data_IF_730216311185
#
_entry.id   IF_730216311185
#
_cell.length_a   1.000
_cell.length_b   1.000
_cell.length_c   1.000
_cell.angle_alpha   90.00
_cell.angle_beta   90.00
_cell.angle_gamma   90.00
#
_symmetry.space_group_name_H-M   'P 1'
#
loop_
_entity.id
_entity.type
_entity.pdbx_description
1 polymer ?
#
# COMPACT_ATOMS: atom_id res chain seq x y z
N UNK A 1 4.83 0.76 7.07
CA UNK A 1 4.23 0.82 5.27
C UNK A 1 4.93 -0.14 4.58
N UNK A 2 6.32 0.13 4.24
CA UNK A 2 6.91 -0.40 3.40
C UNK A 2 7.25 -2.04 3.82
N UNK A 3 7.62 -2.08 5.15
CA UNK A 3 8.01 -3.29 5.86
C UNK A 3 6.59 -4.38 5.88
N UNK A 4 5.59 -4.10 6.22
CA UNK A 4 4.36 -4.69 5.84
C UNK A 4 4.00 -5.28 4.35
N UNK A 5 4.15 -4.56 3.39
CA UNK A 5 4.23 -4.35 2.02
C UNK A 5 5.31 -5.46 1.72
N UNK A 6 6.41 -5.44 2.18
CA UNK A 6 7.47 -6.33 2.09
C UNK A 6 7.18 -7.90 2.42
N UNK A 7 6.47 -7.77 3.15
CA UNK A 7 6.29 -9.00 4.59
C UNK A 7 5.36 -10.20 3.50
N UNK A 8 4.39 -9.24 2.62
CA UNK A 8 3.15 -9.68 2.21
C UNK A 8 4.04 -10.16 1.22
N UNK A 9 4.55 -9.45 0.36
CA UNK A 9 5.40 -9.94 -0.86
C UNK A 9 6.11 -11.21 -0.86
N UNK A 10 6.71 -11.18 0.18
CA UNK A 10 7.39 -12.35 1.00
C UNK A 10 6.59 -13.60 0.91
N UNK A 11 5.48 -13.57 1.52
CA UNK A 11 4.81 -14.64 2.00
C UNK A 11 3.95 -14.68 0.64
N UNK A 12 3.41 -13.91 -0.06
CA UNK A 12 2.92 -14.14 -1.52
C UNK A 12 3.78 -15.08 -2.65
N UNK A 13 4.83 -15.05 -2.34
CA UNK A 13 5.93 -15.94 -3.20
C UNK A 13 6.99 -16.29 -2.39
N UNK A 14 6.64 -16.73 -1.38
CA UNK A 14 7.02 -17.80 -0.62
C UNK A 14 8.67 -17.39 -0.38
N UNK A 15 8.82 -16.65 -0.63
CA UNK A 15 10.11 -15.84 -0.62
C UNK A 15 11.27 -15.87 1.08
N UNK A 16 12.31 -16.23 1.23
CA UNK A 16 12.97 -16.36 2.42
C UNK A 16 14.03 -15.16 2.68
N UNK A 17 14.01 -14.20 1.39
CA UNK A 17 15.03 -13.20 1.06
C UNK A 17 14.49 -12.38 0.01
N UNK A 18 14.74 -10.73 -0.51
CA UNK A 18 14.72 -10.48 -0.92
C UNK A 18 15.19 -9.49 -1.57
N UNK A 19 16.43 -9.77 -2.23
CA UNK A 19 17.71 -8.77 -2.38
C UNK A 19 18.01 -7.64 -2.90
N UNK A 20 17.31 -7.83 -4.68
CA UNK A 20 16.81 -6.95 -4.91
C UNK A 20 16.04 -5.50 -4.39
N UNK A 21 15.22 -5.78 -3.29
CA UNK A 21 14.39 -4.93 -2.70
C UNK A 21 15.41 -4.45 -1.51
N UNK A 22 16.13 -5.72 -0.90
CA UNK A 22 17.05 -4.78 0.41
C UNK A 22 18.17 -3.83 -0.60
N UNK A 23 18.78 -4.24 -1.41
CA UNK A 23 19.67 -3.43 -1.91
C UNK A 23 19.21 -1.97 -2.54
N UNK A 24 17.59 -1.69 -2.89
CA UNK A 24 17.19 -0.58 -3.56
C UNK A 24 17.20 0.43 -3.05
N UNK A 25 17.39 1.89 -3.44
CA UNK A 25 17.06 3.10 -2.95
C UNK A 25 15.43 2.92 -2.28
N UNK A 26 15.33 3.91 -1.86
CA UNK A 26 13.60 4.18 -1.28
C UNK A 26 12.55 4.15 -2.18
N UNK A 27 13.00 5.01 -3.31
CA UNK A 27 12.43 5.07 -4.63
C UNK A 27 12.05 3.52 -5.73
N UNK A 28 12.90 3.37 -5.39
CA UNK A 28 12.86 2.01 -6.08
C UNK A 28 12.76 0.85 -5.46
N UNK A 29 12.67 1.02 -4.06
CA UNK A 29 11.69 0.29 -3.13
C UNK A 29 10.10 0.26 -3.27
N UNK A 30 9.80 1.40 -2.93
CA UNK A 30 8.29 2.05 -3.46
C UNK A 30 7.95 1.59 -4.94
N UNK A 31 8.22 1.45 -5.82
CA UNK A 31 8.60 0.63 -7.33
C UNK A 31 7.95 -0.08 -7.46
N UNK A 32 9.31 -1.14 -6.83
CA UNK A 32 9.16 -2.71 -6.77
C UNK A 32 7.56 -2.90 -5.67
N UNK A 33 7.28 -2.31 -4.26
CA UNK A 33 5.97 -2.93 -4.01
C UNK A 33 4.89 -1.72 -4.40
N UNK A 34 4.91 -1.22 -5.71
CA UNK A 34 3.84 -0.43 -5.88
C UNK A 34 2.19 -1.36 -5.98
N UNK A 35 2.07 -2.53 -6.21
CA UNK A 35 1.03 -3.22 -6.30
C UNK A 35 0.20 -3.43 -4.74
N UNK A 36 1.03 -3.20 -4.05
CA UNK A 36 1.17 -2.92 -2.18
C UNK A 36 0.57 -1.71 -1.78
N UNK A 37 1.23 -0.79 -2.09
CA UNK A 37 1.00 0.77 -2.12
C UNK A 37 0.12 1.44 -2.10
N UNK A 38 -0.57 2.73 -1.28
CA UNK A 38 -1.27 3.60 -1.98
C UNK A 38 -0.49 4.12 -3.44
N UNK A 39 -1.72 4.30 -4.31
CA UNK A 39 -1.12 4.77 -5.51
C UNK A 39 -0.59 6.12 -5.55
N UNK A 40 -1.28 6.81 -4.57
CA UNK A 40 -0.47 8.33 -4.43
C UNK A 40 0.39 8.32 -4.00
N UNK A 41 1.11 7.68 -2.83
CA UNK A 41 2.38 6.73 -2.95
C UNK A 41 3.85 6.82 -3.49
N UNK A 42 2.88 5.68 -4.45
CA UNK A 42 3.66 5.31 -5.76
C UNK A 42 4.00 6.38 -6.76
N UNK A 43 3.22 7.02 -6.47
CA UNK A 43 3.25 8.81 -8.16
C UNK A 43 4.16 9.76 -7.38
N UNK A 44 4.40 9.89 -5.86
CA UNK A 44 5.17 10.63 -5.21
C UNK A 44 6.17 9.75 -4.29
N UNK A 45 6.94 9.73 -5.09
CA UNK A 45 7.97 8.29 -3.88
C UNK A 45 8.79 9.44 -2.72
N UNK A 46 8.82 10.74 -3.60
CA UNK A 46 9.29 11.56 -2.57
C UNK A 46 8.74 12.37 -1.12
N UNK A 47 7.12 11.88 -0.69
CA UNK A 47 6.78 11.91 -0.02
C UNK A 47 6.82 11.03 1.22
N UNK A 48 7.64 10.18 0.63
CA UNK A 48 7.63 8.44 1.73
C UNK A 48 9.02 9.31 2.30
N UNK A 49 9.91 9.62 1.92
CA UNK A 49 11.35 10.50 2.34
C UNK A 49 10.51 11.20 3.44
N UNK A 50 9.33 12.17 3.05
CA UNK A 50 9.46 13.40 3.80
C UNK A 50 8.70 13.02 4.78
N UNK A 51 7.82 12.23 4.92
CA UNK A 51 7.05 11.39 5.78
C UNK A 51 7.93 10.32 7.24
N UNK A 52 9.08 9.91 6.44
CA UNK A 52 10.17 9.21 7.29
C UNK A 52 11.26 9.73 7.47
N UNK A 53 11.68 11.30 6.73
CA UNK A 53 12.17 12.64 7.45
C UNK A 53 11.79 13.14 8.85
N UNK A 54 11.82 12.68 9.95
CA UNK A 54 11.21 12.65 11.35
C UNK A 54 11.32 14.76 11.54
N UNK A 55 10.57 14.96 12.48
CA UNK A 55 10.04 16.68 12.23
C UNK A 55 12.07 17.16 12.87
N UNK A 56 12.39 16.30 12.97
CA UNK A 56 14.07 16.58 13.92
C UNK A 56 14.68 17.19 12.48
N UNK A 57 14.42 17.25 11.43
CA UNK A 57 14.94 17.97 10.14
C UNK A 57 15.17 19.21 9.49
N UNK A 58 13.66 19.64 10.12
CA UNK A 58 12.85 20.79 9.87
C UNK A 58 12.94 21.59 10.79
N UNK A 59 12.97 23.42 10.12
CA UNK A 59 12.71 24.40 11.30
C UNK A 59 11.43 24.38 11.42
N UNK A 60 11.23 25.31 12.61
CA UNK A 60 9.55 24.97 13.09
C UNK A 60 8.95 25.75 12.10
N UNK A 61 9.23 27.11 11.30
CA UNK A 61 8.75 27.74 10.24
C UNK A 61 8.19 26.51 9.32
N UNK A 62 9.41 26.04 8.58
CA UNK A 62 9.11 24.90 7.65
C UNK A 62 8.09 23.72 7.95
N UNK A 63 8.13 23.20 9.19
CA UNK A 63 7.41 22.62 9.70
C UNK A 63 6.15 23.28 9.97
N UNK A 64 5.57 24.42 9.99
CA UNK A 64 4.09 24.80 9.99
C UNK A 64 3.80 24.99 8.55
N UNK A 65 5.02 25.36 7.50
CA UNK A 65 4.40 25.40 6.21
C UNK A 65 4.42 24.23 5.37
N UNK A 66 4.65 23.35 5.96
CA UNK A 66 4.69 21.93 5.15
C UNK A 66 3.65 21.09 6.01
N UNK A 67 3.32 21.34 6.63
CA UNK A 67 1.80 20.87 8.04
C UNK A 67 0.92 20.49 7.37
N UNK A 68 0.35 21.47 6.82
CA UNK A 68 -1.21 20.91 6.12
C UNK A 68 -1.06 19.87 4.97
N UNK A 69 0.36 20.67 3.73
CA UNK A 69 0.27 19.56 3.11
C UNK A 69 0.10 18.36 3.22
N UNK A 70 1.35 18.07 4.52
CA UNK A 70 1.34 16.71 4.99
C UNK A 70 0.49 15.90 5.42
N UNK A 71 -0.43 16.51 6.15
CA UNK A 71 -1.41 16.57 6.51
C UNK A 71 -2.64 15.77 5.67
N UNK A 72 -2.81 16.68 4.46
CA UNK A 72 -3.69 16.22 3.47
C UNK A 72 -3.11 15.23 3.02
N UNK A 73 -1.66 14.90 2.38
CA UNK A 73 -1.48 14.07 1.87
C UNK A 73 -1.30 12.66 2.58
N UNK A 74 -0.99 12.49 3.88
CA UNK A 74 -2.12 11.87 4.88
C UNK A 74 -2.72 11.48 4.69
N UNK A 75 -3.84 12.16 5.07
CA UNK A 75 -5.27 12.01 4.35
C UNK A 75 -5.84 10.69 3.47
N UNK A 76 -5.02 11.63 2.22
CA UNK A 76 -5.45 11.22 0.92
C UNK A 76 -4.62 9.24 0.98
N UNK A 77 -3.68 9.31 1.65
CA UNK A 77 -3.00 7.72 1.58
C UNK A 77 -3.76 6.91 2.74
N UNK A 78 -4.26 7.22 3.71
CA UNK A 78 -5.15 6.86 4.40
C UNK A 78 -6.83 6.12 3.96
N UNK A 79 -7.27 6.84 3.20
CA UNK A 79 -8.27 7.04 2.83
C UNK A 79 -8.38 5.52 1.25
N UNK A 80 -7.12 5.98 0.46
CA UNK A 80 -6.75 5.23 -0.52
C UNK A 80 -6.89 3.89 0.14
N UNK A 81 -6.00 3.43 1.80
CA UNK A 81 -5.97 2.03 2.08
C UNK A 81 -7.47 1.58 2.07
N UNK A 82 -7.97 2.48 3.07
CA UNK A 82 -9.25 2.25 3.27
C UNK A 82 -10.08 1.69 2.35
N UNK A 83 -10.29 2.51 0.96
CA UNK A 83 -10.94 1.95 -0.10
C UNK A 83 -10.51 0.57 -0.94
N UNK A 84 -9.13 0.60 -1.00
CA UNK A 84 -8.58 -0.65 -1.61
C UNK A 84 -8.83 -1.83 -0.51
N UNK A 85 -8.72 -1.91 0.77
CA UNK A 85 -8.95 -3.07 2.03
C UNK A 85 -10.66 -3.65 1.33
N UNK A 86 -11.50 -2.36 1.48
CA UNK A 86 -13.32 -2.21 1.37
C UNK A 86 -13.66 -2.95 -0.11
N UNK A 87 -12.87 -2.83 -0.54
CA UNK A 87 -12.86 -2.91 -2.83
C UNK A 87 -12.57 -4.66 -2.56
N UNK A 88 -10.93 -4.79 -2.11
CA UNK A 88 -10.99 -6.49 -1.98
C UNK A 88 -11.90 -7.32 -1.24
N UNK A 89 -12.18 -6.96 -0.36
CA UNK A 89 -13.21 -7.63 0.83
C UNK A 89 -14.55 -7.99 -0.06
N UNK A 90 -14.81 -7.16 -0.89
CA UNK A 90 -15.89 -7.01 -1.74
C UNK A 90 -15.97 -7.92 -2.93
N UNK A 91 -14.66 -7.66 -3.56
CA UNK A 91 -13.96 -8.83 -4.75
C UNK A 91 -14.13 -9.95 -3.89
N UNK A 92 -13.64 -10.45 -2.83
CA UNK A 92 -13.87 -11.79 -2.38
C UNK A 92 -15.13 -12.41 -2.10
N UNK A 93 -16.12 -11.41 -1.50
CA UNK A 93 -17.41 -12.18 -0.69
C UNK A 93 -18.26 -12.15 -2.20
N UNK A 94 -17.93 -11.47 -3.06
CA UNK A 94 -18.73 -11.50 -4.99
C UNK A 94 -18.35 -12.84 -5.35
N UNK A 95 -17.10 -12.84 -5.43
CA UNK A 95 -16.09 -14.29 -5.94
C UNK A 95 -16.94 -15.59 -5.18
N UNK A 96 -17.01 -15.68 -3.92
CA UNK A 96 -17.63 -16.54 -3.06
C UNK A 96 -18.85 -16.61 -3.59
N UNK A 97 -19.57 -15.80 -3.86
CA UNK A 97 -21.18 -15.74 -3.99
C UNK A 97 -21.66 -16.59 -5.50
N UNK A 98 -20.26 -16.79 -6.46
CA UNK A 98 -20.51 -16.37 -7.85
C UNK A 98 -19.90 -17.92 -7.96
N UNK A 99 -19.23 -18.65 -7.15
CA UNK A 99 -18.29 -19.86 -6.92
C UNK A 99 -19.97 -20.93 -6.86
N UNK A 100 -20.40 -20.76 -5.25
CA UNK A 100 -21.82 -21.32 -5.10
C UNK A 100 -23.33 -21.20 -5.72
N UNK A 101 -23.29 -20.27 -6.46
CA UNK A 101 -24.30 -20.30 -7.66
C UNK A 101 -23.90 -20.92 -8.90
N UNK A 102 -22.67 -21.31 -8.88
CA UNK A 102 -22.41 -22.02 -10.28
C UNK A 102 -22.17 -23.78 -9.94
N UNK A 103 -22.18 -23.84 -8.32
CA UNK A 103 -22.14 -25.01 -7.95
C UNK A 103 -23.40 -25.67 -7.63
N UNK A 104 -24.13 -24.70 -7.24
CA UNK A 104 -25.67 -25.26 -7.28
C UNK A 104 -26.73 -25.66 -8.02
N UNK A 105 -26.13 -24.82 -9.53
CA UNK A 105 -26.26 -24.97 -10.76
C UNK A 105 -26.21 -26.52 -11.67
N UNK A 106 -24.84 -27.12 -11.16
CA UNK A 106 -24.07 -28.04 -11.77
C UNK A 106 -24.57 -29.58 -10.81
N UNK A 107 -25.54 -29.31 -9.91
CA UNK A 107 -25.46 -30.43 -8.91
C UNK A 107 -27.29 -30.76 -8.87
N UNK A 108 -27.85 -29.77 -9.98
CA UNK A 108 -29.29 -29.98 -9.79
C UNK A 108 -29.62 -30.34 -11.48
N UNK A 109 -28.65 -31.11 -12.04
CA UNK A 109 -28.68 -31.36 -13.18
C UNK A 109 -28.31 -33.22 -13.19
#
# INVERSE_FOLDING_TARGET
>A
MLDAAKAQHIAEHELTSWEDYDAGKTSQKIQLLKQYLPKFLVDHPHLYTLLSLGVHELSEQQCAEEFENLRTAIDIIIREQISNANDMKRKVEISTLLSKSINQRKNGK
#
